data_IF_408914811946
#
_entry.id   IF_408914811946
#
_cell.length_a   1.000
_cell.length_b   1.000
_cell.length_c   1.000
_cell.angle_alpha   90.00
_cell.angle_beta   90.00
_cell.angle_gamma   90.00
#
_symmetry.space_group_name_H-M   'P 1'
#
loop_
_entity.id
_entity.type
_entity.pdbx_description
1 polymer ?
#
# COMPACT_ATOMS: atom_id res chain seq x y z
N UNK A 1 -7.61 17.77 1.61
CA UNK A 1 -8.05 17.24 2.78
C UNK A 1 -9.07 17.88 2.95
N UNK A 2 -9.92 17.39 2.52
CA UNK A 2 -11.24 18.35 2.50
C UNK A 2 -11.89 18.29 3.76
N UNK A 3 -12.81 19.10 4.72
CA UNK A 3 -13.31 18.94 5.97
C UNK A 3 -14.32 18.15 6.06
N UNK A 4 -15.02 17.48 4.86
CA UNK A 4 -15.97 16.54 4.91
C UNK A 4 -14.89 14.89 5.30
N UNK A 5 -13.64 15.12 5.07
CA UNK A 5 -12.91 14.06 5.63
C UNK A 5 -11.90 14.22 6.57
N UNK A 6 -11.65 14.69 6.98
CA UNK A 6 -10.94 15.60 8.42
C UNK A 6 -12.19 16.00 9.61
N UNK A 7 -12.46 14.92 9.91
CA UNK A 7 -13.42 15.56 11.20
C UNK A 7 -13.32 15.72 12.40
N UNK A 8 -12.10 14.85 12.62
CA UNK A 8 -11.48 14.82 14.21
C UNK A 8 -10.20 15.23 14.22
N UNK A 9 -9.52 15.75 15.10
CA UNK A 9 -7.88 15.86 15.10
C UNK A 9 -7.16 13.99 14.69
N UNK A 10 -7.68 13.61 15.55
CA UNK A 10 -7.11 12.12 14.96
C UNK A 10 -7.19 11.64 13.44
N UNK A 11 -8.42 11.75 12.69
CA UNK A 11 -8.42 12.00 11.46
C UNK A 11 -7.07 12.79 10.92
N UNK A 12 -6.90 14.10 11.21
CA UNK A 12 -5.80 14.81 10.60
C UNK A 12 -4.08 14.16 10.90
N UNK A 13 -3.97 13.69 12.43
CA UNK A 13 -2.86 12.94 12.88
C UNK A 13 -2.60 11.77 11.85
N UNK A 14 -3.61 11.31 11.64
CA UNK A 14 -3.60 9.78 11.02
C UNK A 14 -2.88 10.14 9.37
N UNK A 15 -3.50 10.93 8.60
CA UNK A 15 -3.66 11.53 7.46
C UNK A 15 -1.82 12.38 7.67
N UNK A 16 -1.26 13.11 8.32
CA UNK A 16 0.02 13.30 8.64
C UNK A 16 0.97 12.50 8.38
N UNK A 17 0.83 11.59 9.59
CA UNK A 17 1.49 10.06 9.66
C UNK A 17 1.42 9.69 8.22
N UNK A 18 0.65 9.07 7.71
CA UNK A 18 0.33 8.45 6.54
C UNK A 18 1.81 9.36 5.52
N UNK A 19 1.61 10.69 5.27
CA UNK A 19 2.64 11.28 4.24
C UNK A 19 3.49 11.57 4.62
N UNK A 20 3.65 11.75 5.85
CA UNK A 20 5.82 11.56 6.78
C UNK A 20 6.50 10.29 6.50
N UNK A 21 5.51 9.50 6.71
CA UNK A 21 6.14 7.97 6.50
C UNK A 21 6.20 7.78 5.05
N UNK A 22 5.63 8.34 4.21
CA UNK A 22 5.72 7.69 2.41
C UNK A 22 6.68 8.55 2.38
N UNK A 23 7.31 9.72 2.65
CA UNK A 23 7.96 10.73 2.24
C UNK A 23 9.71 10.29 2.53
N UNK A 24 9.57 9.45 4.26
CA UNK A 24 10.92 8.84 4.47
C UNK A 24 11.26 7.48 3.77
N UNK A 25 10.00 6.50 2.92
CA UNK A 25 10.30 5.34 2.61
C UNK A 25 10.94 4.35 3.02
N UNK A 26 10.16 4.19 4.72
CA UNK A 26 10.36 3.45 5.23
C UNK A 26 11.86 2.96 6.11
N UNK A 27 12.49 4.33 6.20
CA UNK A 27 13.58 4.38 6.69
C UNK A 27 13.20 4.22 8.04
N UNK A 28 13.47 3.33 9.02
CA UNK A 28 12.95 3.37 10.72
C UNK A 28 14.03 3.82 11.37
N UNK A 29 13.71 5.76 11.97
CA UNK A 29 14.35 6.40 12.38
C UNK A 29 14.55 5.85 13.54
N UNK A 30 15.93 5.84 13.87
CA UNK A 30 16.25 4.88 15.34
C UNK A 30 16.99 6.57 16.83
N UNK A 31 16.31 6.72 17.78
CA UNK A 31 16.53 7.44 18.73
C UNK A 31 16.13 8.62 18.38
N UNK A 32 16.93 9.78 18.68
CA UNK A 32 16.45 10.83 18.26
C UNK A 32 15.75 11.73 17.14
N UNK A 33 15.96 10.88 16.03
CA UNK A 33 15.26 10.44 14.39
C UNK A 33 13.48 10.32 14.61
N UNK A 34 12.98 9.70 15.81
CA UNK A 34 12.05 9.29 16.16
C UNK A 34 11.05 10.67 16.88
N UNK A 35 11.22 11.17 17.62
CA UNK A 35 11.04 12.10 18.64
C UNK A 35 11.12 13.41 17.49
N UNK A 36 11.91 13.60 16.27
CA UNK A 36 12.06 14.62 15.08
C UNK A 36 11.02 14.56 14.00
N UNK A 37 10.36 12.64 13.51
CA UNK A 37 8.96 12.67 13.17
C UNK A 37 7.79 13.07 13.75
N UNK A 38 7.91 12.64 15.14
CA UNK A 38 6.94 12.90 16.03
C UNK A 38 6.14 14.11 15.92
N UNK A 39 7.43 14.86 16.02
CA UNK A 39 7.12 16.51 16.21
C UNK A 39 6.88 17.11 14.69
N UNK A 40 7.33 16.41 13.44
CA UNK A 40 6.71 17.02 12.25
C UNK A 40 5.15 16.49 11.73
N UNK A 41 5.04 15.09 11.84
CA UNK A 41 3.77 14.56 11.81
C UNK A 41 2.68 15.34 13.08
N UNK A 42 3.03 15.74 14.32
CA UNK A 42 2.45 16.57 15.02
C UNK A 42 2.02 18.37 14.76
N UNK A 43 2.76 18.83 14.24
CA UNK A 43 2.72 19.82 13.34
C UNK A 43 2.66 19.57 12.18
N UNK A 44 2.22 18.84 11.15
CA UNK A 44 1.54 19.06 10.09
C UNK A 44 0.65 18.68 9.89
N UNK A 45 0.06 17.85 11.35
CA UNK A 45 -1.51 17.42 11.98
C UNK A 45 -1.95 18.79 12.18
N UNK A 46 -1.47 19.44 13.03
CA UNK A 46 -2.25 20.41 13.27
C UNK A 46 -2.26 21.55 12.06
N UNK A 47 -1.58 22.28 11.26
CA UNK A 47 -1.77 22.73 10.29
C UNK A 47 -3.19 22.47 9.32
N UNK A 48 -3.29 20.85 8.94
CA UNK A 48 -4.16 20.42 8.33
C UNK A 48 -5.46 20.09 8.99
N UNK A 49 -5.01 20.24 10.22
CA UNK A 49 -6.47 20.39 11.09
C UNK A 49 -7.53 21.60 11.04
N UNK A 50 -6.87 22.70 11.55
CA UNK A 50 -6.79 24.08 11.47
C UNK A 50 -7.33 24.43 10.35
N UNK A 51 -6.33 24.10 8.86
CA UNK A 51 -7.50 24.07 7.26
C UNK A 51 -8.52 23.95 6.98
N UNK A 52 -8.67 22.31 7.49
CA UNK A 52 -10.02 21.50 7.40
C UNK A 52 -11.11 22.51 8.12
N UNK A 53 -11.31 23.33 9.15
CA UNK A 53 -11.86 23.51 9.84
C UNK A 53 -12.39 25.15 9.36
N UNK A 54 -11.29 26.09 9.22
CA UNK A 54 -11.17 27.32 8.48
C UNK A 54 -11.88 27.65 7.76
N UNK A 55 -13.05 28.39 7.73
CA UNK A 55 -13.44 28.76 6.85
C UNK A 55 -14.67 27.70 6.44
N UNK A 56 -14.99 26.69 7.25
CA UNK A 56 -15.78 25.53 6.75
C UNK A 56 -14.95 24.91 5.33
N UNK A 57 -13.94 25.04 5.96
CA UNK A 57 -12.33 23.73 4.75
C UNK A 57 -12.60 24.31 3.71
N UNK A 58 -12.76 25.85 3.02
CA UNK A 58 -12.44 26.30 2.01
C UNK A 58 -10.78 26.34 1.75
N UNK A 59 -10.12 26.55 2.55
CA UNK A 59 -8.44 26.22 2.37
C UNK A 59 -7.93 24.67 2.75
N UNK A 60 -8.52 24.03 2.47
CA UNK A 60 -8.13 22.77 2.92
C UNK A 60 -7.75 21.71 1.92
N UNK A 61 -6.79 22.37 1.37
CA UNK A 61 -6.44 21.41 -0.08
C UNK A 61 -4.91 21.03 0.12
N UNK A 62 -4.23 20.14 -0.43
CA UNK A 62 -2.87 19.97 0.06
C UNK A 62 -1.43 21.58 -0.48
N UNK A 63 -2.16 21.75 -1.55
CA UNK A 63 -1.69 23.01 -1.74
C UNK A 63 -1.76 24.20 -0.87
N UNK A 64 -2.59 24.54 -0.01
CA UNK A 64 -2.85 25.59 0.85
C UNK A 64 -2.39 24.97 1.97
N UNK A 65 -2.27 23.95 2.52
CA UNK A 65 -1.31 23.13 3.51
C UNK A 65 0.21 23.61 3.50
N UNK A 66 0.86 23.38 1.83
CA UNK A 66 1.94 23.44 1.79
C UNK A 66 2.34 24.71 1.77
N UNK A 67 1.24 25.90 1.23
CA UNK A 67 1.95 27.07 1.46
C UNK A 67 1.89 27.60 2.55
N UNK A 68 0.83 27.22 3.73
CA UNK A 68 0.83 27.90 4.60
C UNK A 68 2.47 27.07 5.59
N UNK A 69 2.60 26.18 5.42
CA UNK A 69 3.87 25.78 5.65
C UNK A 69 5.24 26.43 5.23
N UNK A 70 5.13 27.27 4.41
CA UNK A 70 6.21 27.97 3.49
C UNK A 70 6.05 29.55 4.46
N UNK A 71 5.02 29.74 5.37
CA UNK A 71 5.35 31.16 6.01
C UNK A 71 6.30 31.02 7.06
N UNK A 72 6.33 32.01 7.69
CA UNK A 72 7.09 32.65 8.61
C UNK A 72 6.38 31.60 9.87
N UNK A 73 7.06 30.94 10.81
CA UNK A 73 6.85 30.78 12.37
C UNK A 73 5.56 31.28 12.53
N UNK A 74 6.18 32.80 12.80
CA UNK A 74 5.43 34.03 13.84
C UNK A 74 3.96 33.56 12.77
N UNK A 75 3.72 33.63 11.69
CA UNK A 75 2.52 33.87 11.11
C UNK A 75 1.79 32.25 11.26
N UNK A 76 2.45 30.97 11.40
CA UNK A 76 1.86 30.08 11.22
C UNK A 76 1.64 29.99 12.82
N UNK A 77 2.55 29.98 13.40
CA UNK A 77 1.86 29.96 15.43
C UNK A 77 1.01 31.02 15.55
N UNK A 78 1.02 32.27 15.52
CA UNK A 78 0.05 33.02 16.02
C UNK A 78 -1.60 32.28 14.78
N UNK A 79 -1.61 31.65 14.08
CA UNK A 79 -2.97 31.40 13.16
C UNK A 79 -3.45 29.91 14.13
N UNK A 80 -2.37 29.02 13.86
CA UNK A 80 -2.60 28.11 14.97
C UNK A 80 -2.87 28.23 16.56
N UNK A 81 -2.48 29.06 16.85
CA UNK A 81 -3.13 29.06 17.88
C UNK A 81 -4.40 29.76 18.80
N UNK A 82 -4.82 30.01 17.33
CA UNK A 82 -6.40 31.10 17.53
C UNK A 82 -7.02 29.94 17.16
N UNK A 83 -6.76 28.60 17.57
CA UNK A 83 -7.63 27.16 17.80
C UNK A 83 -7.70 26.57 19.22
N UNK A 84 -8.28 26.70 19.90
CA UNK A 84 -8.08 26.29 21.14
C UNK A 84 -8.03 24.49 21.14
N UNK A 85 -8.62 23.87 20.13
CA UNK A 85 -8.40 22.27 20.23
C UNK A 85 -7.23 21.76 20.01
N UNK A 86 -6.04 22.37 19.47
CA UNK A 86 -4.84 22.65 18.75
C UNK A 86 -3.77 22.85 19.91
N UNK A 87 -4.48 23.27 21.27
CA UNK A 87 -3.78 24.21 22.49
C UNK A 87 -2.45 22.48 23.03
N UNK A 88 -3.06 21.16 22.80
CA UNK A 88 -2.63 20.14 23.61
C UNK A 88 -1.25 19.74 22.54
N UNK A 89 -1.49 19.82 21.49
CA UNK A 89 -0.72 19.15 20.16
C UNK A 89 0.50 20.39 19.82
N UNK A 90 0.34 21.40 20.38
CA UNK A 90 1.08 22.35 19.71
C UNK A 90 1.87 23.07 20.97
N UNK A 91 1.46 22.67 22.24
CA UNK A 91 2.19 22.60 23.66
C UNK A 91 4.06 22.93 23.58
N UNK A 92 4.72 21.91 22.69
CA UNK A 92 6.08 21.89 22.51
C UNK A 92 6.73 22.74 22.21
N UNK A 93 6.03 22.98 20.74
CA UNK A 93 6.47 24.37 20.10
C UNK A 93 6.18 25.74 20.52
N UNK A 94 4.97 25.92 20.74
CA UNK A 94 4.75 27.00 22.36
C UNK A 94 5.58 27.34 23.15
N UNK A 95 6.13 26.55 23.96
CA UNK A 95 7.56 26.57 24.65
C UNK A 95 8.36 27.24 24.27
N UNK A 96 9.29 26.34 23.07
CA UNK A 96 10.13 26.78 22.08
C UNK A 96 10.38 27.89 21.90
N UNK A 97 9.41 28.04 20.96
CA UNK A 97 8.39 29.51 20.37
C UNK A 97 8.67 30.88 21.32
N UNK A 98 8.07 30.72 22.73
CA UNK A 98 8.02 31.99 24.00
C UNK A 98 9.37 31.92 24.67
N UNK A 99 10.16 30.75 24.30
CA UNK A 99 11.44 30.98 25.14
C UNK A 99 12.34 31.39 23.91
N UNK A 100 12.09 31.59 22.69
CA UNK A 100 12.88 31.98 21.62
C UNK A 100 14.64 31.03 21.66
N UNK A 101 13.91 29.79 21.77
CA UNK A 101 14.52 28.90 21.23
C UNK A 101 14.42 27.86 19.55
N UNK A 102 15.04 29.33 19.17
CA UNK A 102 15.00 28.71 17.62
C UNK A 102 15.54 27.33 17.29
N UNK A 103 16.38 27.30 17.33
CA UNK A 103 17.64 26.10 17.57
C UNK A 103 16.56 24.43 17.46
N UNK A 104 15.92 25.00 18.63
CA UNK A 104 15.30 23.87 19.13
C UNK A 104 13.62 23.36 18.16
N UNK A 105 13.14 24.87 17.45
CA UNK A 105 12.03 24.65 16.90
C UNK A 105 12.54 24.36 15.29
N UNK A 106 13.70 24.53 15.16
CA UNK A 106 14.26 23.97 13.81
C UNK A 106 14.42 22.38 13.65
N UNK A 107 14.82 22.15 14.93
CA UNK A 107 15.06 20.74 15.29
C UNK A 107 13.63 20.11 14.87
N UNK A 108 12.62 20.19 15.47
CA UNK A 108 11.44 19.55 15.23
C UNK A 108 10.57 19.95 14.15
N UNK A 109 10.87 21.14 13.54
CA UNK A 109 10.22 21.61 12.20
C UNK A 109 10.89 21.50 10.67
N UNK A 110 12.16 21.08 11.43
CA UNK A 110 13.47 21.43 9.93
C UNK A 110 12.90 19.76 9.07
N UNK A 111 12.83 18.60 9.75
CA UNK A 111 12.47 17.51 8.43
C UNK A 111 11.13 17.58 7.80
N UNK A 112 10.04 18.44 8.70
CA UNK A 112 9.46 18.72 7.60
C UNK A 112 9.32 19.96 6.93
N UNK A 113 10.20 20.99 6.50
CA UNK A 113 10.53 21.84 5.87
C UNK A 113 11.12 21.20 4.55
N UNK A 114 12.00 20.27 4.82
CA UNK A 114 12.67 19.23 3.63
C UNK A 114 11.63 18.49 2.93
N UNK A 115 10.72 17.96 3.53
CA UNK A 115 10.20 17.35 2.80
C UNK A 115 8.91 18.27 1.72
N UNK A 116 8.13 19.04 2.53
CA UNK A 116 7.76 20.28 2.10
C UNK A 116 8.00 21.08 0.40
N UNK A 117 9.68 21.12 0.55
CA UNK A 117 10.17 21.31 -0.67
C UNK A 117 10.33 21.30 -1.78
N UNK A 118 9.67 19.74 -1.68
CA UNK A 118 10.20 19.12 -2.40
C UNK A 118 8.39 18.56 -3.15
N UNK A 119 8.09 18.82 -2.22
CA UNK A 119 6.73 18.77 -2.78
C UNK A 119 5.72 19.99 -3.24
N UNK A 120 6.44 21.34 -3.08
CA UNK A 120 5.96 22.36 -3.52
C UNK A 120 6.01 22.93 -4.62
N UNK A 121 6.00 22.24 -5.64
CA UNK A 121 6.28 22.33 -7.20
C UNK A 121 4.75 23.15 -7.91
N UNK A 122 5.19 23.21 -9.06
CA UNK A 122 3.94 23.86 -9.76
C UNK A 122 2.89 23.09 -10.24
N UNK A 123 3.46 21.98 -10.86
CA UNK A 123 2.51 20.78 -10.81
C UNK A 123 1.75 19.77 -9.82
N UNK A 124 2.24 20.14 -8.77
CA UNK A 124 1.81 19.38 -7.26
C UNK A 124 0.33 20.29 -7.04
N UNK A 125 0.78 21.83 -7.14
CA UNK A 125 -0.22 22.59 -7.02
C UNK A 125 -1.24 22.66 -7.85
N UNK A 126 -1.00 22.41 -9.20
CA UNK A 126 -2.11 22.33 -9.94
C UNK A 126 -2.97 21.12 -9.86
N UNK A 127 -2.47 19.97 -10.11
CA UNK A 127 -2.98 18.69 -9.39
C UNK A 127 -4.29 18.39 -8.34
N UNK A 128 -3.16 18.99 -7.68
CA UNK A 128 -4.23 19.00 -6.07
C UNK A 128 -4.69 19.86 -5.39
N UNK A 129 -4.92 20.84 -6.05
CA UNK A 129 -5.77 21.96 -5.72
C UNK A 129 -7.33 22.00 -6.48
N UNK A 130 -7.43 21.00 -7.55
CA UNK A 130 -8.84 20.90 -8.19
C UNK A 130 -9.92 20.60 -6.93
N UNK A 131 -10.89 20.37 -7.34
CA UNK A 131 -12.61 19.55 -6.53
C UNK A 131 -13.17 18.99 -7.35
N UNK A 132 -12.73 18.35 -8.46
CA UNK A 132 -13.52 17.49 -9.84
C UNK A 132 -13.52 16.17 -9.73
N UNK A 133 -12.67 15.64 -8.56
CA UNK A 133 -13.33 14.30 -8.30
C UNK A 133 -13.09 13.85 -6.79
N UNK A 134 -14.23 12.82 -6.58
CA UNK A 134 -14.66 12.33 -5.30
C UNK A 134 -13.89 11.02 -4.91
N UNK A 135 -13.35 11.15 -4.12
CA UNK A 135 -11.88 10.06 -3.61
C UNK A 135 -12.91 8.64 -3.04
N UNK A 136 -14.51 8.93 -2.44
CA UNK A 136 -15.38 8.01 -2.74
C UNK A 136 -15.60 7.15 -3.62
N UNK A 137 -14.79 6.66 -4.78
CA UNK A 137 -15.28 5.58 -5.61
C UNK A 137 -16.08 4.47 -5.28
N UNK A 138 -16.10 3.74 -4.30
CA UNK A 138 -17.05 2.92 -4.01
C UNK A 138 -18.37 2.97 -3.39
N UNK A 139 -18.98 4.87 -3.79
CA UNK A 139 -20.31 5.41 -3.70
C UNK A 139 -21.00 4.73 -4.29
N UNK A 140 -22.43 4.31 -4.01
CA UNK A 140 -23.77 3.92 -4.76
C UNK A 140 -24.35 5.04 -6.05
N UNK A 141 -24.49 6.09 -5.27
CA UNK A 141 -25.05 7.10 -6.26
C UNK A 141 -23.85 7.79 -7.52
N UNK A 142 -22.49 7.72 -7.11
CA UNK A 142 -21.52 8.07 -7.99
C UNK A 142 -20.43 6.95 -7.96
N UNK A 143 -20.38 5.91 -8.55
CA UNK A 143 -19.03 4.96 -8.69
C UNK A 143 -18.18 5.91 -9.19
N UNK A 144 -16.86 5.41 -8.84
CA UNK A 144 -15.92 6.26 -10.09
C UNK A 144 -14.62 4.79 -9.79
N UNK A 145 -13.68 5.29 -10.90
CA UNK A 145 -12.66 4.71 -11.28
C UNK A 145 -11.34 5.54 -10.94
N UNK A 146 -10.27 5.44 -10.39
CA UNK A 146 -9.09 5.99 -10.20
C UNK A 146 -8.12 5.19 -10.64
N UNK A 147 -7.38 6.21 -11.69
CA UNK A 147 -6.00 5.30 -12.25
C UNK A 147 -5.14 6.36 -11.81
N UNK A 148 -4.02 5.69 -11.13
CA UNK A 148 -2.55 6.54 -11.03
C UNK A 148 -1.78 5.70 -11.20
N UNK A 149 -1.32 6.36 -12.37
CA UNK A 149 -0.51 6.34 -13.66
C UNK A 149 1.19 7.43 -13.02
N UNK A 150 2.19 6.53 -12.98
CA UNK A 150 3.34 6.80 -12.84
C UNK A 150 4.52 6.97 -13.76
N UNK A 151 5.06 7.92 -13.76
CA UNK A 151 6.46 8.04 -14.57
C UNK A 151 7.81 7.32 -13.16
N UNK A 152 7.95 6.42 -13.97
CA UNK A 152 9.74 6.05 -12.97
C UNK A 152 10.79 7.09 -12.87
N UNK A 153 10.61 8.36 -13.62
CA UNK A 153 11.62 9.58 -13.62
C UNK A 153 11.15 10.48 -12.37
N UNK A 154 9.93 10.45 -12.61
CA UNK A 154 9.32 11.54 -11.32
C UNK A 154 8.73 10.79 -9.33
N UNK A 155 8.94 9.33 -9.95
CA UNK A 155 8.31 8.61 -8.65
C UNK A 155 8.22 9.12 -7.69
N UNK A 156 9.41 9.48 -6.86
CA UNK A 156 9.81 9.98 -5.54
C UNK A 156 8.68 11.14 -5.15
N UNK A 157 8.72 11.82 -6.15
CA UNK A 157 7.65 13.26 -6.13
C UNK A 157 6.08 12.53 -5.91
N UNK A 158 6.05 11.73 -7.10
CA UNK A 158 4.58 11.61 -7.22
C UNK A 158 3.90 10.15 -6.58
N UNK A 159 4.89 9.31 -5.65
CA UNK A 159 4.86 8.48 -4.51
C UNK A 159 4.01 8.80 -3.15
N UNK A 160 4.73 10.24 -3.11
CA UNK A 160 4.18 10.98 -2.06
C UNK A 160 2.78 11.91 -1.78
N UNK A 161 2.19 12.23 -3.29
CA UNK A 161 1.77 12.72 -3.89
C UNK A 161 -0.16 11.50 -3.99
N UNK A 162 0.91 10.32 -4.48
CA UNK A 162 -0.37 9.13 -4.72
C UNK A 162 -1.01 8.63 -3.04
N UNK A 163 0.03 8.93 -2.21
CA UNK A 163 -0.43 8.32 -0.49
C UNK A 163 -0.77 9.32 -0.16
N UNK A 164 -1.07 10.36 -0.57
CA UNK A 164 -1.88 11.48 0.35
C UNK A 164 -3.34 10.70 -0.08
N UNK A 165 -3.85 10.57 -1.79
CA UNK A 165 -4.76 10.39 -2.43
C UNK A 165 -5.28 8.76 -1.80
N UNK A 166 -4.26 7.57 -1.79
CA UNK A 166 -4.30 6.61 -1.37
C UNK A 166 -4.73 6.46 0.13
N UNK A 167 -3.76 7.04 1.27
CA UNK A 167 -4.59 6.99 2.39
C UNK A 167 -5.87 7.19 2.86
N UNK A 168 -6.40 8.40 1.29
CA UNK A 168 -7.81 8.61 2.13
C UNK A 168 -8.75 7.69 1.51
N UNK A 169 -8.45 7.45 0.05
CA UNK A 169 -9.44 6.55 -0.74
C UNK A 169 -9.90 5.21 0.11
N UNK A 170 -8.29 4.48 0.73
CA UNK A 170 -8.23 3.28 1.47
C UNK A 170 -9.12 3.43 2.87
N UNK A 171 -9.02 4.21 3.33
CA UNK A 171 -10.49 4.40 4.79
C UNK A 171 -11.93 4.76 4.19
N UNK A 172 -11.78 5.84 3.07
CA UNK A 172 -13.22 5.02 2.31
C UNK A 172 -14.12 4.11 1.93
N UNK A 173 -13.11 3.57 0.98
CA UNK A 173 -13.88 1.99 0.56
C UNK A 173 -13.54 0.95 1.71
N UNK A 174 -13.01 1.34 2.72
CA UNK A 174 -13.36 -0.05 3.63
C UNK A 174 -14.09 0.90 4.91
N UNK A 175 -15.23 1.55 4.42
CA UNK A 175 -16.61 2.13 5.30
C UNK A 175 -17.41 1.08 4.74
N UNK A 176 -18.70 0.55 5.71
CA UNK A 176 -19.62 0.05 5.26
C UNK A 176 -20.34 0.99 4.61
N UNK A 177 -21.54 -0.18 3.86
CA UNK A 177 -22.25 0.23 2.97
C UNK A 177 -21.98 0.89 1.69
N UNK A 178 -20.53 0.67 0.93
CA UNK A 178 -20.50 0.77 -0.01
C UNK A 178 -19.96 -0.47 -1.28
N UNK A 179 -20.39 -0.05 -2.54
CA UNK A 179 -20.40 -1.10 -3.48
C UNK A 179 -18.91 -1.99 -3.70
N UNK A 180 -19.07 -3.33 -4.34
CA UNK A 180 -18.39 -3.81 -3.91
C UNK A 180 -16.57 -3.06 -4.55
N UNK A 181 -15.88 -3.32 -4.30
CA UNK A 181 -14.74 -2.41 -4.74
C UNK A 181 -13.34 -2.84 -4.91
N UNK A 182 -12.19 -2.59 -5.72
CA UNK A 182 -10.99 -3.60 -6.23
C UNK A 182 -10.24 -2.24 -5.59
N UNK A 183 -9.10 -2.10 -5.10
CA UNK A 183 -7.30 -1.98 -5.17
C UNK A 183 -6.51 -2.75 -5.82
N UNK A 184 -6.32 -2.09 -6.62
CA UNK A 184 -5.50 -3.22 -7.98
C UNK A 184 -4.23 -2.62 -8.14
N UNK A 185 -3.06 -2.41 -7.40
CA UNK A 185 -1.58 -2.35 -7.84
C UNK A 185 -0.58 -3.19 -8.09
N UNK A 186 -0.17 -2.89 -9.79
CA UNK A 186 0.54 -3.45 -10.05
C UNK A 186 1.73 -3.62 -9.99
N UNK A 187 2.59 -2.84 -8.65
CA UNK A 187 4.11 -2.88 -8.57
C UNK A 187 3.66 -1.81 -7.09
N UNK A 188 3.53 -2.62 -6.25
CA UNK A 188 3.91 -2.28 -4.50
C UNK A 188 5.06 -1.53 -3.87
N UNK A 189 6.02 -1.80 -4.04
CA UNK A 189 7.80 -1.02 -4.27
C UNK A 189 7.41 0.08 -4.66
N UNK A 190 6.67 0.64 -5.97
CA UNK A 190 6.48 2.52 -6.57
C UNK A 190 5.24 3.26 -5.58
N UNK A 191 4.68 2.58 -4.58
CA UNK A 191 3.21 3.33 -3.90
C UNK A 191 3.50 3.09 -2.04
N UNK A 192 3.77 3.87 -1.35
CA UNK A 192 4.13 3.67 0.02
C UNK A 192 2.21 3.79 0.59
N UNK A 193 1.79 2.84 1.11
CA UNK A 193 0.31 2.59 1.39
C UNK A 193 0.15 2.64 2.86
N UNK A 194 -0.29 3.80 4.06
CA UNK A 194 -0.05 3.39 4.82
C UNK A 194 -1.45 2.66 5.78
N UNK A 195 -0.79 1.53 6.66
CA UNK A 195 -1.44 0.83 7.27
C UNK A 195 -2.51 -0.35 6.14
N UNK A 196 -1.93 -0.65 5.12
CA UNK A 196 -2.17 -1.20 4.16
C UNK A 196 -3.10 -2.75 4.56
N UNK A 197 -2.08 -3.33 5.41
CA UNK A 197 -2.55 -4.78 6.63
C UNK A 197 -3.67 -4.44 7.28
N UNK A 198 -4.22 -3.44 7.54
CA UNK A 198 -5.71 -2.93 8.58
C UNK A 198 -6.51 -3.17 7.34
N UNK A 199 -6.66 -2.72 6.00
CA UNK A 199 -7.37 -2.42 4.78
C UNK A 199 -7.35 -4.18 4.36
N UNK A 200 -6.43 -5.08 4.09
CA UNK A 200 -6.28 -6.54 3.86
C UNK A 200 -7.04 -7.09 5.10
N UNK A 201 -7.04 -7.12 6.65
CA UNK A 201 -7.63 -7.36 7.51
C UNK A 201 -8.99 -6.97 7.26
N UNK A 202 -9.75 -6.29 7.19
CA UNK A 202 -11.24 -5.94 7.16
C UNK A 202 -11.96 -6.34 5.89
N UNK A 203 -10.98 -6.10 4.40
CA UNK A 203 -11.54 -6.06 3.31
C UNK A 203 -12.86 -7.01 3.06
N UNK A 204 -12.91 -7.80 3.63
CA UNK A 204 -13.87 -9.31 3.30
C UNK A 204 -14.62 -8.98 3.98
N UNK A 205 -15.25 -8.17 4.77
CA UNK A 205 -16.38 -7.55 5.41
C UNK A 205 -17.30 -6.17 4.53
N UNK A 206 -15.89 -5.83 4.00
CA UNK A 206 -16.22 -4.52 3.49
C UNK A 206 -16.44 -4.92 1.83
N UNK A 207 -16.41 -6.15 1.27
CA UNK A 207 -16.28 -6.04 -0.25
C UNK A 207 -15.28 -5.47 -0.68
N UNK A 208 -14.04 -5.69 -0.50
CA UNK A 208 -12.96 -4.76 -1.17
C UNK A 208 -12.21 -5.95 -1.59
N UNK A 209 -11.65 -6.02 -2.65
CA UNK A 209 -10.42 -6.80 -3.43
C UNK A 209 -9.24 -6.28 -3.23
N UNK A 210 -8.60 -6.59 -2.43
CA UNK A 210 -6.55 -6.37 -2.99
C UNK A 210 -6.13 -6.92 -3.36
N UNK A 211 -5.53 -6.32 -4.98
CA UNK A 211 -4.53 -7.19 -5.53
C UNK A 211 -3.33 -6.58 -5.25
N UNK A 212 -1.90 -7.38 -4.78
CA UNK A 212 -0.93 -6.45 -4.73
C UNK A 212 0.46 -7.13 -5.98
N UNK A 213 0.64 -6.54 -6.93
CA UNK A 213 2.15 -7.18 -7.68
C UNK A 213 3.17 -6.60 -7.26
N UNK A 214 3.94 -7.55 -7.13
CA UNK A 214 5.40 -7.98 -6.05
C UNK A 214 6.14 -8.25 -7.09
N UNK A 215 7.39 -7.78 -7.52
CA UNK A 215 8.50 -8.34 -7.78
C UNK A 215 9.22 -9.63 -7.19
N UNK A 216 9.92 -9.08 -6.21
CA UNK A 216 10.16 -10.22 -4.86
C UNK A 216 9.52 -9.75 -3.44
N UNK A 217 10.07 -10.52 -2.85
CA UNK A 217 9.55 -10.65 -1.15
C UNK A 217 10.72 -9.88 -0.51
N UNK A 218 12.12 -10.02 -0.98
CA UNK A 218 12.72 -8.62 -0.16
C UNK A 218 12.81 -6.93 -0.39
N UNK A 219 12.61 -6.84 -1.78
CA UNK A 219 12.09 -5.56 -2.19
C UNK A 219 11.20 -5.13 -1.39
N UNK A 220 9.77 -5.79 -1.06
CA UNK A 220 8.52 -5.46 -0.10
C UNK A 220 9.28 -5.12 1.24
N UNK A 221 9.86 -6.53 1.51
CA UNK A 221 10.46 -6.13 3.31
C UNK A 221 11.09 -4.92 3.07
N UNK A 222 12.10 -4.20 1.98
CA UNK A 222 13.17 -2.96 2.35
C UNK A 222 11.67 -2.22 2.84
N UNK A 223 10.96 -2.11 1.85
CA UNK A 223 9.67 -1.10 1.77
C UNK A 223 8.63 -0.81 3.22
N UNK A 224 8.41 -1.54 3.59
CA UNK A 224 7.24 -2.18 4.71
C UNK A 224 8.05 -2.06 5.66
N UNK A 225 9.13 -3.12 6.05
CA UNK A 225 9.50 -3.61 7.11
C UNK A 225 9.29 -4.59 7.55
N UNK A 226 10.43 -5.11 7.82
CA UNK A 226 9.77 -6.90 7.81
C UNK A 226 9.15 -7.49 8.35
N UNK A 227 8.87 -6.68 9.67
CA UNK A 227 7.46 -7.27 10.63
C UNK A 227 6.41 -7.17 10.09
N UNK A 228 6.00 -6.07 9.40
CA UNK A 228 4.83 -5.24 8.63
C UNK A 228 4.97 -6.17 7.34
N UNK A 229 5.56 -6.45 6.84
CA UNK A 229 5.72 -7.52 5.38
C UNK A 229 5.14 -8.52 5.73
N UNK A 230 5.97 -9.36 6.67
CA UNK A 230 5.48 -10.64 6.72
C UNK A 230 4.24 -10.58 7.84
N UNK A 231 3.46 -9.86 8.24
CA UNK A 231 2.37 -9.62 8.88
C UNK A 231 1.08 -9.63 7.20
N UNK A 232 1.47 -8.49 6.65
CA UNK A 232 0.58 -8.48 5.13
C UNK A 232 1.09 -9.61 4.51
N UNK A 233 2.11 -10.38 4.06
CA UNK A 233 2.24 -11.56 3.42
C UNK A 233 1.29 -12.85 4.61
N UNK A 234 1.06 -13.11 5.55
CA UNK A 234 0.62 -13.91 6.52
C UNK A 234 -0.98 -13.94 6.05
N UNK A 235 -1.69 -12.66 6.03
CA UNK A 235 -2.97 -12.60 5.55
C UNK A 235 -3.93 -12.47 4.72
N UNK A 236 -2.82 -12.66 3.70
CA UNK A 236 -3.14 -12.67 2.10
C UNK A 236 -3.28 -14.16 1.86
N UNK A 237 -5.16 -14.39 1.03
CA UNK A 237 -5.17 -16.15 1.40
C UNK A 237 -4.98 -16.84 -0.19
N UNK A 238 -4.62 -15.37 -1.49
CA UNK A 238 -4.66 -15.77 -2.72
C UNK A 238 -3.02 -15.63 -3.19
N UNK A 239 -2.34 -16.24 -3.06
CA UNK A 239 -0.86 -16.21 -3.55
C UNK A 239 -0.42 -16.80 -4.92
N UNK A 240 -0.48 -15.88 -6.11
CA UNK A 240 -0.20 -16.88 -7.73
C UNK A 240 1.38 -16.03 -7.83
N UNK A 241 1.92 -16.73 -8.26
CA UNK A 241 3.33 -16.44 -8.35
C UNK A 241 4.27 -16.86 -10.08
N UNK A 242 4.49 -16.18 -11.26
CA UNK A 242 5.12 -16.70 -11.98
C UNK A 242 6.54 -17.10 -11.68
N UNK A 243 7.53 -17.19 -12.52
CA UNK A 243 9.04 -17.50 -12.49
C UNK A 243 9.95 -16.84 -10.98
N UNK A 244 10.14 -17.11 -10.46
CA UNK A 244 11.10 -16.87 -9.22
C UNK A 244 13.07 -17.19 -9.21
N UNK A 245 13.70 -16.56 -8.65
CA UNK A 245 14.80 -17.09 -8.76
C UNK A 245 15.71 -16.74 -7.15
N UNK A 246 15.03 -15.45 -6.59
CA UNK A 246 15.61 -15.25 -5.43
C UNK A 246 15.19 -16.46 -4.21
N UNK A 247 15.94 -16.34 -3.84
CA UNK A 247 16.21 -17.56 -2.88
C UNK A 247 15.15 -17.70 -1.81
N UNK A 248 14.73 -16.46 -0.55
CA UNK A 248 13.89 -16.31 0.06
C UNK A 248 12.89 -16.25 -0.50
N UNK A 249 12.39 -16.05 -1.63
CA UNK A 249 10.99 -16.34 -2.35
C UNK A 249 10.86 -17.59 -2.78
N UNK A 250 11.54 -18.14 -3.33
CA UNK A 250 11.38 -19.79 -3.56
C UNK A 250 10.93 -20.26 -2.34
N UNK A 251 11.96 -20.09 -1.49
CA UNK A 251 12.13 -21.30 0.01
C UNK A 251 10.22 -20.86 0.90
N UNK A 252 9.92 -19.54 0.53
CA UNK A 252 8.66 -19.13 1.19
C UNK A 252 7.33 -19.71 0.14
N UNK A 253 7.34 -19.85 -1.43
CA UNK A 253 6.64 -20.44 -1.66
C UNK A 253 6.97 -22.29 -1.68
N UNK A 254 7.94 -23.02 -1.85
CA UNK A 254 8.11 -24.41 -1.45
C UNK A 254 7.20 -24.37 -0.26
N UNK A 255 7.06 -23.65 1.08
CA UNK A 255 6.53 -23.88 2.15
C UNK A 255 5.01 -23.53 2.13
N UNK A 256 4.76 -22.68 1.24
CA UNK A 256 3.18 -22.22 0.80
C UNK A 256 2.31 -23.56 0.27
N UNK A 257 2.87 -24.37 -0.96
CA UNK A 257 2.64 -25.36 -1.66
C UNK A 257 2.62 -26.59 -0.42
N UNK A 258 3.80 -26.60 0.24
CA UNK A 258 3.71 -27.67 1.27
C UNK A 258 4.29 -28.76 0.43
N UNK A 259 3.88 -30.19 1.46
CA UNK A 259 4.85 -31.27 1.19
C UNK A 259 3.43 -32.83 0.74
N UNK A 260 3.85 -33.43 -0.43
CA UNK A 260 2.78 -34.58 -0.57
C UNK A 260 3.47 -35.61 -0.52
N UNK A 261 2.50 -36.45 0.09
CA UNK A 261 3.11 -38.07 -0.35
C UNK A 261 3.65 -38.57 -1.60
N UNK A 262 4.41 -38.58 -1.86
CA UNK A 262 4.61 -39.41 -3.57
C UNK A 262 4.84 -40.92 -3.30
N UNK A 263 4.56 -42.13 -3.77
CA UNK A 263 4.52 -43.08 -4.22
C UNK A 263 5.29 -42.98 -5.35
N UNK A 264 7.28 -43.53 -4.90
CA UNK A 264 7.44 -44.11 -5.62
C UNK A 264 7.88 -45.63 -5.90
N UNK A 265 7.79 -46.29 -7.15
CA UNK A 265 7.79 -47.41 -7.68
C UNK A 265 9.63 -47.49 -7.99
N UNK A 266 10.46 -48.47 -7.45
CA UNK A 266 11.26 -49.01 -7.72
C UNK A 266 11.46 -49.99 -8.62
N UNK A 267 11.72 -50.88 -9.61
CA UNK A 267 11.94 -51.61 -10.09
C UNK A 267 13.33 -52.14 -10.18
N UNK A 268 13.67 -53.58 -9.67
CA UNK A 268 15.09 -54.09 -9.79
C UNK A 268 14.43 -55.76 -11.00
N UNK A 269 15.39 -55.29 -11.91
CA UNK A 269 15.49 -56.75 -12.89
C UNK A 269 16.51 -57.41 -12.88
N UNK A 270 16.47 -58.60 -12.45
CA UNK A 270 17.50 -59.56 -12.72
C UNK A 270 17.06 -60.65 -13.68
N UNK A 271 18.07 -61.70 -13.85
CA UNK A 271 18.10 -62.29 -15.26
C UNK A 271 16.66 -63.45 -14.86
N UNK A 272 16.58 -63.62 -13.69
CA UNK A 272 15.30 -64.76 -12.84
C UNK A 272 14.14 -64.17 -12.42
N UNK A 273 14.28 -62.87 -12.46
CA UNK A 273 13.00 -62.13 -11.28
C UNK A 273 13.06 -60.50 -11.48
N UNK A 274 11.55 -59.89 -11.71
CA UNK A 274 11.34 -59.00 -11.56
C UNK A 274 11.28 -58.63 -10.61
N UNK A 275 11.17 -57.32 -9.36
CA UNK A 275 11.03 -57.20 -8.06
C UNK A 275 10.37 -55.55 -7.78
N UNK A 276 9.29 -55.45 -7.46
CA UNK A 276 8.80 -54.17 -7.58
C UNK A 276 8.69 -53.70 -6.23
N UNK A 277 9.31 -52.46 -5.50
CA UNK A 277 9.16 -52.21 -4.13
C UNK A 277 8.48 -51.03 -4.72
N UNK A 278 7.59 -50.56 -3.21
CA UNK A 278 6.96 -49.28 -3.17
C UNK A 278 7.67 -48.69 -2.00
N UNK A 279 8.05 -47.22 -2.59
CA UNK A 279 8.46 -46.69 -1.04
C UNK A 279 7.27 -45.53 -1.08
N UNK A 280 7.17 -44.83 0.16
CA UNK A 280 5.70 -43.43 0.27
C UNK A 280 7.37 -42.39 0.53
N UNK A 281 7.51 -41.14 -0.02
CA UNK A 281 8.19 -40.34 0.28
C UNK A 281 7.49 -38.66 0.46
N UNK A 282 7.87 -37.89 2.00
CA UNK A 282 7.42 -36.98 1.99
C UNK A 282 8.33 -35.87 1.44
N UNK A 283 7.42 -35.62 -0.32
CA UNK A 283 7.99 -34.46 -1.13
C UNK A 283 7.39 -33.04 -1.51
N UNK A 284 8.64 -31.90 -1.83
CA UNK A 284 7.93 -31.22 -1.70
C UNK A 284 6.76 -30.92 -3.37
N UNK A 285 5.66 -30.83 -3.31
CA UNK A 285 4.96 -30.45 -3.98
C UNK A 285 5.03 -29.74 -5.29
N UNK A 286 5.88 -29.11 -5.44
CA UNK A 286 6.13 -28.06 -6.38
C UNK A 286 7.59 -27.32 -6.05
N UNK A 287 8.75 -28.27 -7.06
CA UNK A 287 10.00 -27.74 -6.22
C UNK A 287 10.72 -26.15 -6.85
N UNK A 288 11.19 -25.81 -5.53
CA UNK A 288 11.80 -24.26 -6.39
C UNK A 288 12.56 -24.50 -7.77
N UNK A 289 13.09 -25.54 -8.11
CA UNK A 289 13.98 -25.47 -9.63
C UNK A 289 12.89 -25.42 -10.82
N UNK A 290 11.35 -25.86 -10.62
CA UNK A 290 10.58 -25.86 -11.56
C UNK A 290 9.93 -24.54 -11.70
N UNK A 291 9.38 -23.53 -10.56
CA UNK A 291 9.07 -22.26 -10.23
C UNK A 291 10.20 -21.29 -10.79
N UNK A 292 11.22 -22.30 -10.59
CA UNK A 292 12.92 -20.68 -11.35
C UNK A 292 12.48 -21.45 -12.98
N UNK A 293 12.11 -22.39 -13.31
CA UNK A 293 12.20 -22.76 -15.04
C UNK A 293 11.16 -22.67 -15.42
N UNK A 294 9.56 -21.67 -14.70
CA UNK A 294 8.41 -21.45 -15.43
C UNK A 294 8.31 -20.52 -16.92
N UNK A 295 7.66 -20.82 -17.60
CA UNK A 295 8.18 -20.02 -19.20
C UNK A 295 7.23 -18.80 -18.92
N UNK A 296 6.48 -17.63 -19.97
CA UNK A 296 5.85 -16.79 -19.54
C UNK A 296 4.73 -17.76 -19.85
N UNK A 297 3.64 -17.05 -19.12
CA UNK A 297 1.85 -17.33 -18.77
C UNK A 297 2.62 -18.95 -17.94
N UNK A 298 2.82 -19.38 -17.92
CA UNK A 298 2.96 -20.22 -16.43
C UNK A 298 2.56 -19.69 -15.24
N UNK A 299 2.43 -20.25 -14.30
CA UNK A 299 1.95 -19.75 -13.04
C UNK A 299 1.53 -21.03 -12.09
N UNK A 300 2.33 -20.63 -10.70
CA UNK A 300 1.87 -21.52 -9.34
C UNK A 300 1.43 -21.00 -8.82
N UNK A 301 0.98 -21.51 -7.60
CA UNK A 301 0.08 -20.61 -6.74
C UNK A 301 -0.67 -21.35 -5.93
N UNK A 302 -1.42 -20.68 -4.53
CA UNK A 302 -2.27 -21.25 -3.71
C UNK A 302 -3.80 -19.95 -4.24
N UNK A 303 -4.81 -20.91 -3.87
CA UNK A 303 -5.74 -20.03 -4.43
C UNK A 303 -6.92 -20.42 -2.93
N UNK A 304 -7.48 -19.55 -1.69
CA UNK A 304 -7.91 -19.80 -0.89
C UNK A 304 -9.28 -20.58 -1.30
N UNK A 305 -9.85 -21.65 -0.55
CA UNK A 305 -10.72 -22.58 -0.94
C UNK A 305 -11.88 -22.34 -0.31
N UNK A 306 -13.02 -21.97 -0.95
CA UNK A 306 -14.26 -21.83 0.30
C UNK A 306 -14.74 -22.86 1.69
N UNK A 307 -14.90 -22.96 2.31
CA UNK A 307 -15.67 -23.90 3.02
C UNK A 307 -16.22 -25.22 2.13
N UNK A 308 -15.70 -26.03 2.44
CA UNK A 308 -16.68 -26.92 1.62
C UNK A 308 -17.71 -27.70 2.55
N UNK A 309 -18.79 -27.99 1.91
CA UNK A 309 -20.36 -28.17 2.85
C UNK A 309 -19.94 -29.70 3.30
N UNK A 310 -18.83 -30.54 2.74
CA UNK A 310 -19.05 -32.08 2.63
C UNK A 310 -17.55 -32.03 3.01
N UNK A 311 -17.32 -32.59 4.50
CA UNK A 311 -16.05 -33.21 4.77
C UNK A 311 -16.11 -34.80 4.12
N UNK A 312 -14.71 -34.61 3.56
CA UNK A 312 -14.51 -35.87 2.59
C UNK A 312 -13.58 -37.11 3.15
N UNK A 313 -12.96 -36.35 4.02
CA UNK A 313 -11.54 -36.83 4.69
C UNK A 313 -10.57 -36.67 4.13
N UNK A 314 -10.51 -36.65 2.54
CA UNK A 314 -9.05 -36.39 1.91
C UNK A 314 -8.93 -34.92 1.77
N UNK A 315 -7.50 -35.05 2.01
CA UNK A 315 -6.56 -33.55 1.87
C UNK A 315 -6.72 -33.54 0.45
N UNK A 316 -6.72 -31.89 0.04
CA UNK A 316 -7.29 -31.80 -1.53
C UNK A 316 -6.32 -30.29 -1.26
N UNK A 317 -5.52 -30.44 -2.16
CA UNK A 317 -4.48 -29.44 -1.86
C UNK A 317 -4.84 -27.78 -2.52
N UNK A 318 -5.32 -27.11 -2.32
CA UNK A 318 -5.38 -25.57 -3.01
C UNK A 318 -4.38 -24.99 -4.03
N UNK A 319 -3.18 -25.77 -4.00
CA UNK A 319 -1.93 -25.08 -4.94
C UNK A 319 -2.62 -25.23 -6.45
N UNK A 320 -2.26 -24.91 -7.20
CA UNK A 320 -2.08 -24.62 -8.70
C UNK A 320 -1.01 -24.69 -9.54
N UNK A 321 -0.52 -25.05 -10.43
CA UNK A 321 0.08 -25.38 -11.92
C UNK A 321 -0.28 -25.27 -12.95
N UNK A 322 -0.57 -23.92 -13.64
CA UNK A 322 -1.13 -23.91 -14.08
C UNK A 322 -0.51 -22.52 -15.68
N UNK A 323 -0.98 -22.88 -16.82
CA UNK A 323 -0.33 -22.06 -17.83
C UNK A 323 -2.17 -21.22 -17.85
N UNK A 324 -1.58 -19.95 -18.09
CA UNK A 324 -2.61 -18.50 -18.44
C UNK A 324 -3.23 -18.89 -19.80
N UNK A 325 -4.41 -18.81 -19.77
CA UNK A 325 -5.51 -19.22 -21.32
C UNK A 325 -6.05 -18.03 -21.21
N UNK A 326 -5.48 -17.15 -22.71
CA UNK A 326 -5.94 -15.93 -22.62
C UNK A 326 -6.38 -15.57 -24.17
N UNK A 327 -7.87 -15.20 -24.20
CA UNK A 327 -8.07 -15.18 -26.17
C UNK A 327 -7.76 -13.99 -26.40
N UNK A 328 -6.46 -14.46 -27.53
CA UNK A 328 -6.09 -13.16 -28.13
C UNK A 328 -6.39 -12.84 -28.99
N UNK A 329 -7.47 -13.51 -29.68
CA UNK A 329 -8.30 -12.82 -30.87
C UNK A 329 -9.52 -11.78 -30.45
N UNK A 330 -9.81 -12.38 -29.26
CA UNK A 330 -10.94 -11.20 -28.35
C UNK A 330 -9.80 -10.28 -27.99
N UNK A 331 -9.13 -10.01 -27.21
CA UNK A 331 -8.30 -8.87 -26.84
C UNK A 331 -7.81 -7.96 -27.90
N UNK A 332 -7.24 -8.67 -29.15
CA UNK A 332 -7.26 -7.87 -30.37
C UNK A 332 -8.41 -6.98 -30.91
N UNK A 333 -9.82 -8.08 -30.71
CA UNK A 333 -10.94 -6.96 -31.53
C UNK A 333 -11.45 -5.87 -30.28
N UNK A 334 -10.94 -6.35 -28.79
CA UNK A 334 -10.90 -4.93 -27.85
C UNK A 334 -9.78 -3.56 -28.70
N UNK A 335 -8.74 -3.97 -28.29
CA UNK A 335 -8.08 -2.89 -28.61
C UNK A 335 -8.33 -2.26 -29.87
N UNK A 336 -8.77 -2.65 -30.75
CA UNK A 336 -9.56 -1.53 -31.92
C UNK A 336 -10.51 -0.99 -32.24
N UNK A 337 -11.26 -1.28 -30.41
CA UNK A 337 -12.08 -0.51 -30.13
C UNK A 337 -11.93 0.59 -29.22
N UNK A 338 -10.45 0.53 -28.78
CA UNK A 338 -9.94 1.34 -28.07
C UNK A 338 -10.13 2.79 -28.62
N UNK A 339 -10.69 3.77 -27.52
CA UNK A 339 -10.58 5.63 -27.93
C UNK A 339 -8.98 6.17 -27.06
N UNK A 340 -8.87 6.82 -27.93
CA UNK A 340 -8.16 7.51 -27.61
C UNK A 340 -8.10 8.19 -26.29
N UNK A 341 -7.33 8.39 -25.22
CA UNK A 341 -7.58 9.14 -24.22
C UNK A 341 -8.14 10.89 -24.20
N UNK A 342 -8.56 11.04 -23.54
CA UNK A 342 -8.52 12.60 -23.78
C UNK A 342 -7.36 13.73 -23.35
N UNK A 343 -6.98 14.48 -24.09
CA UNK A 343 -5.84 15.40 -23.55
C UNK A 343 -6.19 16.29 -22.71
N UNK A 344 -5.89 16.02 -21.25
CA UNK A 344 -6.05 17.12 -20.25
C UNK A 344 -4.70 17.68 -19.71
N UNK A 345 -5.04 19.05 -19.84
CA UNK A 345 -3.37 19.62 -19.42
C UNK A 345 -3.62 20.05 -18.26
#
# INVERSE_FOLDING_TARGET
>A
WKSCYIRSLADAGETAEGLVEALKKGDKAGGSDQFFTQSAINFLAACVYFLSKYENGRYSSPPHVLALLNCTYEEIFNTLFTEPELASLLSPFVSAWRAKAFDQLEGQVGTLKIFISRLATKEVYWVLSGDDFDLKISDKDKPGVLVLANDPNTQNINSACYSIVLNRLTKLINAKGNLPSALIIDEVPTLFIHKVENLIATARSNKVAVLLGLQELPQFQSQYGKDTAATIISVIGNVISGSVRNKETLEWLERLFGKSKQRGESLSIDRNKTSLSLNEKLEVLIPAGKIASLNAGEMVGVIAADAQETYTGKFETSAINCRINLNLAEIANEEKSYKPLPTYY
#
